data_IF_914794588515
#
_entry.id   IF_914794588515
#
_cell.length_a   1.000
_cell.length_b   1.000
_cell.length_c   1.000
_cell.angle_alpha   90.00
_cell.angle_beta   90.00
_cell.angle_gamma   90.00
#
_symmetry.space_group_name_H-M   'P 1'
#
loop_
_entity.id
_entity.type
_entity.pdbx_description
1 polymer ?
#
# COMPACT_ATOMS: atom_id res chain seq x y z
N UNK A 1 40.58 -18.58 -17.43
CA UNK A 1 40.30 -17.83 -16.48
C UNK A 1 38.87 -17.30 -15.66
N UNK A 2 38.04 -18.33 -15.94
CA UNK A 2 37.16 -18.22 -14.65
C UNK A 2 36.19 -16.72 -14.58
N UNK A 3 34.94 -16.92 -15.04
CA UNK A 3 33.62 -16.83 -15.14
C UNK A 3 33.20 -16.76 -14.01
N UNK A 4 33.22 -15.36 -12.86
CA UNK A 4 32.93 -14.94 -11.90
C UNK A 4 31.28 -15.62 -11.86
N UNK A 5 31.00 -16.50 -11.10
CA UNK A 5 29.28 -17.01 -11.44
C UNK A 5 28.55 -15.92 -9.73
N UNK A 6 28.45 -15.00 -9.89
CA UNK A 6 28.12 -14.10 -9.18
C UNK A 6 26.86 -14.65 -8.70
N UNK A 7 26.70 -15.76 -7.04
CA UNK A 7 25.46 -15.90 -6.93
C UNK A 7 24.71 -15.38 -6.23
N UNK A 8 23.91 -14.24 -7.35
CA UNK A 8 22.49 -13.43 -6.60
C UNK A 8 21.47 -14.33 -6.52
N UNK A 9 21.36 -14.56 -5.15
CA UNK A 9 20.13 -15.68 -5.07
C UNK A 9 19.31 -14.91 -5.39
N UNK A 10 17.83 -14.91 -6.13
CA UNK A 10 16.66 -15.03 -6.54
C UNK A 10 15.79 -14.75 -5.67
N UNK A 11 15.36 -13.75 -5.81
CA UNK A 11 14.74 -13.22 -4.28
C UNK A 11 12.83 -14.55 -4.50
N UNK A 12 12.73 -15.19 -3.30
CA UNK A 12 11.53 -15.94 -3.42
C UNK A 12 10.72 -14.92 -2.46
N UNK A 13 9.19 -14.80 -3.27
CA UNK A 13 8.60 -14.26 -2.79
C UNK A 13 7.17 -15.15 -1.94
N UNK A 14 8.11 -16.14 -1.71
CA UNK A 14 7.14 -16.71 -0.24
C UNK A 14 8.08 -16.22 1.32
N UNK A 15 9.15 -16.04 0.85
CA UNK A 15 10.04 -15.31 1.81
C UNK A 15 9.95 -14.02 1.97
N UNK A 16 8.94 -13.25 1.42
CA UNK A 16 8.60 -11.59 1.55
C UNK A 16 7.82 -11.87 3.08
N UNK A 17 8.50 -10.62 3.98
CA UNK A 17 7.50 -10.25 4.77
C UNK A 17 7.30 -8.99 4.91
N UNK A 18 6.01 -8.51 5.44
CA UNK A 18 5.66 -7.06 5.95
C UNK A 18 5.18 -6.79 6.76
N UNK A 19 5.64 -5.75 7.45
CA UNK A 19 5.35 -5.07 8.87
C UNK A 19 4.77 -3.95 8.78
N UNK A 20 4.82 -3.70 10.44
CA UNK A 20 4.68 -2.02 10.42
C UNK A 20 6.00 -1.16 10.55
N UNK A 21 5.90 -0.10 9.73
CA UNK A 21 7.48 0.57 10.56
C UNK A 21 7.54 0.79 11.70
N UNK A 22 8.68 0.69 12.20
CA UNK A 22 9.13 1.20 13.53
C UNK A 22 9.25 2.48 13.66
N UNK A 23 9.10 3.08 15.05
CA UNK A 23 9.47 4.19 15.49
C UNK A 23 10.94 5.03 15.04
N UNK A 24 11.79 4.23 15.06
CA UNK A 24 13.81 4.22 14.39
C UNK A 24 13.60 4.34 13.23
N UNK A 25 12.75 3.85 12.58
CA UNK A 25 12.28 3.24 11.03
C UNK A 25 11.87 4.45 10.47
N UNK A 26 11.31 5.51 11.06
CA UNK A 26 10.50 6.04 10.26
C UNK A 26 11.34 7.62 9.22
N UNK A 27 12.87 8.31 9.73
CA UNK A 27 12.93 8.42 9.17
C UNK A 27 13.79 8.03 7.73
N UNK A 28 14.09 6.55 7.35
CA UNK A 28 14.55 6.10 6.40
C UNK A 28 13.17 5.71 5.71
N UNK A 29 12.02 5.37 6.15
CA UNK A 29 11.16 5.21 5.49
C UNK A 29 10.36 6.90 4.92
N UNK A 30 10.43 7.73 5.46
CA UNK A 30 10.11 9.09 4.75
C UNK A 30 11.17 9.51 3.65
N UNK A 31 12.43 9.06 3.87
CA UNK A 31 13.72 9.50 2.52
C UNK A 31 13.63 8.84 1.88
N UNK A 32 13.36 7.51 1.84
CA UNK A 32 12.87 6.23 0.43
C UNK A 32 11.68 6.89 0.08
N UNK A 33 10.93 7.29 0.65
CA UNK A 33 9.17 7.48 0.09
C UNK A 33 9.48 8.55 -0.87
N UNK A 34 10.25 10.14 0.04
CA UNK A 34 10.59 11.08 -1.05
C UNK A 34 11.52 11.16 -2.06
N UNK A 35 12.32 10.13 -2.29
CA UNK A 35 13.29 9.89 -3.22
C UNK A 35 12.80 8.94 -3.99
N UNK A 36 11.93 8.01 -3.90
CA UNK A 36 11.61 7.01 -5.04
C UNK A 36 10.22 7.01 -5.85
N UNK A 37 8.73 7.47 -4.70
CA UNK A 37 7.83 7.25 -5.21
C UNK A 37 7.69 8.55 -5.93
N UNK A 38 6.84 8.94 -6.88
CA UNK A 38 6.72 10.12 -7.93
C UNK A 38 5.80 11.01 -7.47
N UNK A 39 5.18 10.88 -5.82
CA UNK A 39 4.71 11.83 -5.21
C UNK A 39 4.94 12.28 -4.20
N UNK A 40 6.57 11.53 -4.01
CA UNK A 40 7.03 11.86 -2.52
C UNK A 40 6.52 11.45 -1.44
N UNK A 41 7.26 12.00 -0.52
CA UNK A 41 6.81 11.73 1.19
C UNK A 41 4.98 12.00 0.93
N UNK A 42 3.83 11.49 2.32
CA UNK A 42 3.42 12.08 2.45
C UNK A 42 3.04 11.51 3.82
N UNK A 43 2.95 12.87 4.58
CA UNK A 43 2.82 12.61 6.30
C UNK A 43 1.77 11.73 6.94
N UNK A 44 1.61 11.23 8.19
CA UNK A 44 0.64 10.86 9.00
C UNK A 44 -0.63 11.70 8.93
N UNK A 45 -1.63 11.79 8.42
CA UNK A 45 -2.51 12.53 8.68
C UNK A 45 -4.03 11.73 8.69
N UNK A 46 -4.72 12.35 9.97
CA UNK A 46 -5.57 11.61 10.41
C UNK A 46 -4.97 9.93 10.78
N UNK A 47 -5.90 8.83 10.69
CA UNK A 47 -5.42 7.43 10.81
C UNK A 47 -4.51 7.02 9.77
N UNK A 48 -3.19 6.58 9.89
CA UNK A 48 -2.35 6.06 9.29
C UNK A 48 -1.18 5.44 9.90
N UNK A 49 -1.06 4.26 8.78
CA UNK A 49 0.04 2.86 9.05
C UNK A 49 0.98 3.39 7.85
N UNK A 50 2.59 2.78 8.11
CA UNK A 50 2.87 2.62 6.89
C UNK A 50 3.38 0.91 7.79
N UNK A 51 3.86 0.38 5.97
CA UNK A 51 4.06 -0.71 6.38
C UNK A 51 5.97 -0.48 5.38
N UNK A 52 6.65 -1.77 5.61
CA UNK A 52 7.72 -1.93 5.13
C UNK A 52 7.53 -3.41 4.64
N UNK A 53 7.95 -4.19 3.35
CA UNK A 53 8.07 -5.27 2.94
C UNK A 53 9.59 -5.71 2.95
N UNK A 54 10.00 -6.70 3.13
CA UNK A 54 11.22 -6.97 3.16
C UNK A 54 11.47 -8.01 2.90
N UNK A 55 12.68 -8.61 2.49
CA UNK A 55 13.34 -10.28 2.07
C UNK A 55 14.35 -10.07 2.44
N UNK A 56 14.86 -11.26 3.68
CA UNK A 56 15.99 -11.15 4.39
C UNK A 56 16.41 -9.95 5.35
N UNK A 57 15.69 -9.29 5.52
CA UNK A 57 15.98 -8.01 6.36
C UNK A 57 15.73 -6.76 5.51
N UNK A 58 16.44 -7.15 3.96
CA UNK A 58 16.48 -5.95 3.14
C UNK A 58 14.99 -5.53 2.41
N UNK A 59 14.81 -4.08 2.91
CA UNK A 59 13.81 -4.05 2.12
C UNK A 59 13.70 -3.71 0.69
N UNK A 60 12.46 -4.16 0.54
CA UNK A 60 11.95 -3.90 -1.11
C UNK A 60 10.94 -3.04 -1.90
N UNK A 61 10.17 -3.10 -0.97
CA UNK A 61 8.88 -2.00 -0.53
C UNK A 61 8.39 -1.21 0.36
N UNK A 62 8.02 -0.39 0.41
CA UNK A 62 6.60 0.66 1.17
C UNK A 62 5.48 0.98 1.03
N UNK A 63 4.88 0.82 1.93
CA UNK A 63 3.54 1.37 1.71
C UNK A 63 2.50 2.12 2.99
N UNK A 64 1.85 2.90 2.15
CA UNK A 64 1.01 3.68 3.49
C UNK A 64 -0.03 3.31 3.20
N UNK A 65 -0.77 3.47 4.33
CA UNK A 65 -2.18 3.09 4.56
C UNK A 65 -3.02 4.49 5.06
N UNK A 66 -3.79 5.18 4.75
CA UNK A 66 -4.75 6.41 5.40
C UNK A 66 -5.72 6.50 5.51
N UNK A 67 -6.58 7.25 6.14
CA UNK A 67 -7.92 7.36 6.09
C UNK A 67 -8.35 7.46 4.63
N UNK A 68 -10.14 7.22 4.45
CA UNK A 68 -10.19 7.43 3.35
C UNK A 68 -10.41 8.59 2.79
N UNK A 69 -10.31 9.30 1.63
CA UNK A 69 -10.37 10.00 0.97
C UNK A 69 -12.13 10.84 1.10
N UNK A 70 -12.43 12.04 1.46
CA UNK A 70 -13.17 12.78 2.21
C UNK A 70 -14.75 12.13 1.04
N UNK A 71 -14.44 12.80 -0.03
CA UNK A 71 -15.50 12.80 -1.09
C UNK A 71 -14.80 11.88 -2.55
N UNK A 72 -15.94 10.99 -2.90
CA UNK A 72 -15.42 10.31 -3.61
C UNK A 72 -16.97 9.41 -4.59
N UNK A 73 -16.96 10.11 -5.21
CA UNK A 73 -18.75 9.79 -5.82
C UNK A 73 -18.49 8.72 -5.84
N UNK A 74 -17.71 8.13 -7.57
CA UNK A 74 -17.84 6.84 -7.51
C UNK A 74 -17.69 5.85 -6.22
N UNK A 75 -17.04 5.82 -5.58
CA UNK A 75 -17.47 4.89 -4.41
C UNK A 75 -18.48 4.99 -3.54
N UNK A 76 -18.71 5.86 -3.53
CA UNK A 76 -20.39 6.58 -2.50
C UNK A 76 -21.63 5.84 -3.41
N UNK A 77 -21.22 5.78 -4.47
CA UNK A 77 -22.14 5.23 -5.34
C UNK A 77 -22.71 3.74 -5.54
N UNK A 78 -20.81 3.28 -5.62
CA UNK A 78 -20.93 1.21 -5.95
C UNK A 78 -21.28 1.02 -4.56
N UNK A 79 -21.11 1.80 -2.75
CA UNK A 79 -21.46 1.40 -1.79
C UNK A 79 -22.88 1.46 -1.37
N UNK A 80 -23.74 2.33 -2.34
CA UNK A 80 -25.03 2.99 -2.47
C UNK A 80 -25.63 3.44 -0.94
N UNK A 81 -24.43 3.94 -0.47
CA UNK A 81 -24.65 4.80 0.64
C UNK A 81 -25.29 6.28 0.91
N UNK A 82 -26.26 6.57 1.20
CA UNK A 82 -26.57 8.22 1.54
C UNK A 82 -25.82 8.77 2.63
N UNK A 83 -25.87 10.03 2.00
CA UNK A 83 -24.67 10.98 2.16
C UNK A 83 -24.80 10.90 4.13
N UNK A 84 -25.83 10.56 4.40
CA UNK A 84 -26.23 10.91 6.18
C UNK A 84 -25.40 9.93 6.87
N UNK A 85 -25.36 8.19 6.10
CA UNK A 85 -24.37 7.33 6.51
C UNK A 85 -22.95 7.09 6.12
N UNK A 86 -22.48 8.04 4.55
CA UNK A 86 -21.62 8.27 4.74
C UNK A 86 -20.41 8.62 5.42
N UNK A 87 -20.35 9.89 6.21
CA UNK A 87 -19.69 10.32 7.49
C UNK A 87 -19.05 9.62 8.53
N UNK A 88 -20.20 8.63 9.05
CA UNK A 88 -20.33 7.70 10.45
C UNK A 88 -19.17 6.79 9.79
N UNK A 89 -19.49 6.07 8.51
CA UNK A 89 -18.92 4.77 8.36
C UNK A 89 -17.49 5.21 7.47
N UNK A 90 -16.94 6.49 7.00
CA UNK A 90 -15.45 6.25 6.33
C UNK A 90 -14.61 6.17 6.86
N UNK A 91 -14.60 5.79 8.89
CA UNK A 91 -13.81 5.52 9.37
C UNK A 91 -13.24 3.87 8.83
N UNK A 92 -14.70 2.96 8.67
CA UNK A 92 -14.21 1.88 8.20
C UNK A 92 -13.52 1.30 6.78
N UNK A 93 -12.97 2.62 6.33
CA UNK A 93 -12.53 3.13 5.28
C UNK A 93 -11.51 3.26 5.03
N UNK A 94 -10.22 2.94 4.18
CA UNK A 94 -8.81 2.85 3.70
C UNK A 94 -8.22 3.20 3.23
N UNK A 95 -7.45 3.98 2.39
CA UNK A 95 -6.35 4.62 1.29
C UNK A 95 -5.27 3.99 1.28
N UNK A 96 -5.13 2.84 0.40
CA UNK A 96 -3.21 2.71 0.02
C UNK A 96 -2.86 4.13 -0.46
N UNK A 97 -2.48 5.56 0.11
CA UNK A 97 -2.49 6.37 -0.41
C UNK A 97 -1.05 6.57 -1.13
N UNK A 98 0.39 4.99 -1.07
CA UNK A 98 1.10 5.39 -1.18
C UNK A 98 1.62 3.42 -1.41
N UNK A 99 2.26 3.66 -2.51
CA UNK A 99 2.83 2.06 -2.93
C UNK A 99 4.40 2.12 -3.63
N UNK A 100 5.49 2.23 -3.02
CA UNK A 100 6.74 2.19 -4.02
C UNK A 100 7.27 0.71 -3.46
N UNK A 101 7.87 0.36 -5.01
CA UNK A 101 8.20 -0.88 -4.76
C UNK A 101 9.78 -0.22 -4.94
N UNK A 102 10.95 -0.87 -4.32
CA UNK A 102 11.82 0.33 -4.45
C UNK A 102 12.64 0.18 -5.93
N UNK A 103 13.82 0.78 -5.87
CA UNK A 103 14.93 0.42 -7.32
C UNK A 103 15.18 -0.79 -7.04
N UNK A 104 15.44 -1.70 -8.29
CA UNK A 104 16.42 -2.98 -8.33
C UNK A 104 15.01 -4.09 -8.29
N UNK A 105 14.24 -3.74 -7.07
CA UNK A 105 13.24 -5.03 -6.87
C UNK A 105 11.86 -5.26 -7.57
N UNK A 106 11.96 -4.71 -9.16
CA UNK A 106 10.80 -4.76 -10.07
C UNK A 106 10.65 -5.75 -10.56
N UNK A 107 10.49 -6.47 -9.81
CA UNK A 107 10.27 -8.26 -10.33
C UNK A 107 8.53 -8.50 -10.27
N UNK A 108 8.42 -9.67 -11.55
CA UNK A 108 6.90 -9.94 -11.60
C UNK A 108 6.41 -10.61 -10.13
N UNK A 109 5.26 -10.46 -9.95
CA UNK A 109 3.97 -10.51 -8.97
C UNK A 109 4.92 -10.05 -7.55
N UNK A 110 5.65 -9.33 -7.65
CA UNK A 110 5.84 -8.99 -5.91
C UNK A 110 5.11 -8.12 -5.53
N UNK A 111 5.00 -6.93 -6.30
CA UNK A 111 3.67 -5.83 -6.21
C UNK A 111 2.71 -6.57 -5.36
N UNK A 112 1.70 -7.40 -6.04
CA UNK A 112 0.25 -8.20 -5.58
C UNK A 112 0.19 -9.37 -4.73
N UNK A 113 1.88 -9.92 -3.99
CA UNK A 113 2.51 -10.70 -3.07
C UNK A 113 2.37 -9.71 -2.04
N UNK A 114 3.11 -8.51 -2.26
CA UNK A 114 3.11 -8.20 -0.90
C UNK A 114 1.96 -7.28 -0.33
N UNK A 115 1.18 -6.77 -1.56
CA UNK A 115 -0.30 -6.14 -1.37
C UNK A 115 -1.07 -6.83 -1.02
N UNK A 116 -1.39 -8.42 -1.27
CA UNK A 116 -1.97 -9.50 -0.30
C UNK A 116 -1.56 -9.57 1.02
N UNK A 117 -0.01 -9.64 1.40
CA UNK A 117 0.45 -10.05 2.75
C UNK A 117 -0.05 -8.68 3.54
N UNK A 118 -0.24 -7.31 2.77
CA UNK A 118 -0.69 -6.28 3.79
C UNK A 118 -2.40 -6.33 4.23
N UNK A 119 -3.13 -6.93 2.99
CA UNK A 119 -4.41 -6.77 3.03
C UNK A 119 -4.75 -7.87 4.36
N UNK A 120 -3.67 -8.88 4.30
CA UNK A 120 -4.19 -9.97 5.58
C UNK A 120 -4.11 -9.71 7.14
N UNK A 121 -2.99 -8.40 6.96
CA UNK A 121 -2.63 -7.92 8.42
C UNK A 121 -3.51 -6.41 8.84
N UNK A 122 -3.90 -5.87 8.07
CA UNK A 122 -4.30 -4.44 7.89
C UNK A 122 -5.45 -4.14 9.09
N UNK A 123 -6.54 -5.05 8.76
CA UNK A 123 -7.78 -4.76 9.75
C UNK A 123 -6.95 -5.20 11.27
N UNK A 124 -7.09 -6.07 11.70
CA UNK A 124 -5.98 -5.97 13.04
C UNK A 124 -5.27 -4.90 13.39
N UNK A 125 -4.07 -4.92 12.35
CA UNK A 125 -3.25 -3.27 13.41
C UNK A 125 -4.38 -2.35 12.99
N UNK A 126 -5.14 -2.42 12.33
CA UNK A 126 -6.01 -0.81 12.43
C UNK A 126 -6.63 -1.19 13.70
N UNK A 127 -7.21 -2.07 13.85
CA UNK A 127 -8.31 -2.47 15.50
C UNK A 127 -7.05 -2.29 16.28
N UNK A 128 -5.99 -1.95 16.09
CA UNK A 128 -5.37 -2.54 17.43
C UNK A 128 -4.60 -1.14 17.29
N UNK A 129 -4.58 -0.12 16.24
CA UNK A 129 -3.87 1.38 16.76
C UNK A 129 -4.82 2.15 16.74
N UNK A 130 -6.29 2.19 16.35
CA UNK A 130 -7.40 3.06 16.30
C UNK A 130 -8.64 2.84 17.17
N UNK A 131 -8.97 1.16 17.19
CA UNK A 131 -9.98 0.97 18.47
C UNK A 131 -11.11 0.18 17.11
N UNK A 132 -10.61 0.53 15.82
CA UNK A 132 -12.11 -0.27 14.75
C UNK A 132 -11.20 -0.82 13.60
N UNK A 133 -12.16 -1.99 13.24
CA UNK A 133 -11.63 -2.37 12.19
C UNK A 133 -11.48 -1.37 10.14
N UNK A 134 -10.63 -1.76 9.64
CA UNK A 134 -10.78 -1.80 7.61
C UNK A 134 -11.78 -2.94 7.62
N UNK A 135 -12.81 -2.39 6.92
CA UNK A 135 -13.82 -3.06 5.56
C UNK A 135 -13.67 -2.98 4.56
N UNK A 136 -13.09 -1.72 4.09
CA UNK A 136 -12.63 -1.90 2.73
C UNK A 136 -11.30 -0.97 2.28
N UNK A 137 -10.48 -1.41 1.26
CA UNK A 137 -10.09 -0.49 0.63
C UNK A 137 -9.96 0.37 -0.71
N UNK A 138 -9.65 2.05 -0.57
CA UNK A 138 -9.46 2.28 -2.14
C UNK A 138 -7.93 2.89 -2.21
N UNK A 139 -8.35 3.13 -3.18
CA UNK A 139 -6.70 3.92 -4.16
C UNK A 139 -6.64 4.52 -5.06
N UNK A 140 -5.80 5.08 -5.50
CA UNK A 140 -6.33 6.13 -6.93
C UNK A 140 -5.01 5.85 -7.84
N UNK A 141 -4.74 5.62 -8.92
CA UNK A 141 -4.16 4.89 -9.75
C UNK A 141 -4.32 6.47 -10.66
N UNK A 142 -3.01 6.98 -11.08
CA UNK A 142 -3.29 7.98 -12.25
C UNK A 142 -2.52 6.81 -13.55
N UNK A 143 -3.42 7.29 -14.58
CA UNK A 143 -3.44 6.43 -15.95
C UNK A 143 -2.52 6.82 -16.88
N UNK A 144 -2.04 8.16 -16.69
CA UNK A 144 -1.36 8.45 -17.51
C UNK A 144 0.07 7.67 -17.26
N UNK A 145 0.28 7.25 -16.34
CA UNK A 145 1.97 7.25 -15.26
C UNK A 145 1.45 5.35 -14.61
N UNK A 146 0.34 4.68 -14.63
CA UNK A 146 0.50 3.21 -14.23
C UNK A 146 -1.21 2.55 -14.65
N UNK A 147 -0.56 1.43 -15.06
CA UNK A 147 -1.78 0.62 -16.25
C UNK A 147 -2.90 -0.11 -14.80
N UNK A 148 -2.28 0.39 -13.39
CA UNK A 148 -3.16 -0.36 -12.20
C UNK A 148 -2.92 -2.09 -12.37
N UNK A 149 -1.98 -2.52 -12.58
CA UNK A 149 -1.91 -3.73 -13.43
C UNK A 149 -1.56 -4.69 -11.63
N UNK A 150 -0.88 -4.36 -10.72
CA UNK A 150 -0.91 -4.93 -9.12
C UNK A 150 -2.16 -4.59 -8.71
N UNK A 151 -3.01 -3.60 -8.43
CA UNK A 151 -4.80 -3.64 -8.14
C UNK A 151 -5.36 -4.93 -9.00
N UNK A 152 -5.36 -4.79 -9.84
CA UNK A 152 -5.85 -5.77 -10.48
C UNK A 152 -5.64 -7.15 -10.58
N UNK A 153 -4.37 -7.20 -10.47
CA UNK A 153 -3.72 -8.83 -10.40
C UNK A 153 -4.43 -8.94 -8.73
N UNK A 154 -4.56 -8.15 -7.76
CA UNK A 154 -5.27 -8.04 -6.70
C UNK A 154 -6.58 -8.41 -6.05
N UNK A 155 -7.05 -8.54 -7.26
CA UNK A 155 -8.89 -8.39 -7.47
C UNK A 155 -9.31 -7.26 -6.97
N UNK A 156 -8.54 -6.22 -7.37
CA UNK A 156 -9.46 -4.91 -6.66
C UNK A 156 -10.65 -4.27 -8.12
N UNK A 157 -11.57 -3.98 -7.82
CA UNK A 157 -12.58 -3.38 -8.66
C UNK A 157 -12.30 -2.02 -9.09
N UNK A 158 -11.98 -1.82 -10.41
CA UNK A 158 -12.06 -0.38 -11.04
C UNK A 158 -13.90 0.04 -10.74
N UNK A 159 -13.68 1.28 -10.21
CA UNK A 159 -15.52 1.44 -9.88
C UNK A 159 -15.60 3.10 -10.71
N UNK A 160 -14.59 3.69 -11.22
CA UNK A 160 -15.02 4.62 -12.07
C UNK A 160 -13.51 5.47 -11.51
N UNK A 161 -13.58 7.13 -12.12
CA UNK A 161 -12.52 7.82 -12.08
C UNK A 161 -12.75 9.21 -11.60
N UNK A 162 -11.73 9.93 -10.38
CA UNK A 162 -12.20 11.12 -10.13
C UNK A 162 -11.38 12.08 -10.55
N UNK A 163 -11.56 13.54 -10.08
CA UNK A 163 -11.41 14.58 -11.10
C UNK A 163 -10.44 15.72 -10.39
#
# INVERSE_FOLDING_TARGET
>A
MDTENNGATALDLHEIVVRRVQKCEETRYKELMQEYHYLGFLPKIGETLWYVASWQETWVALLSFSSAAWKCKARDMWIGWDYRHQYARLKLLTNNSRFLILPHWHIPNLGSRILSLCQKRLSADWQETFGHPVMLLETFVDPKRFCGTIYKASNWLHIGDTR
#
